data_IF_415572923671
#
_entry.id   IF_415572923671
#
_cell.length_a   1.000
_cell.length_b   1.000
_cell.length_c   1.000
_cell.angle_alpha   90.00
_cell.angle_beta   90.00
_cell.angle_gamma   90.00
#
_symmetry.space_group_name_H-M   'P 1'
#
loop_
_entity.id
_entity.type
_entity.pdbx_description
1 polymer ?
#
# COMPACT_ATOMS: atom_id res chain seq x y z
N UNK A 1 80.13 -10.27 17.89
CA UNK A 1 79.24 -11.01 17.58
C UNK A 1 77.74 -9.80 17.71
N UNK A 2 78.06 -9.38 16.16
CA UNK A 2 77.06 -7.73 16.48
C UNK A 2 75.60 -7.24 17.26
N UNK A 3 75.29 -6.45 17.54
CA UNK A 3 75.58 -4.60 17.68
C UNK A 3 74.37 -4.06 18.19
N UNK A 4 75.18 -3.28 19.08
CA UNK A 4 74.30 -2.19 20.16
C UNK A 4 73.42 -1.60 19.21
N UNK A 5 72.04 -0.79 20.61
CA UNK A 5 71.57 -0.12 20.54
C UNK A 5 72.32 1.83 20.44
N UNK A 6 71.57 2.74 20.02
CA UNK A 6 71.00 3.64 20.67
C UNK A 6 70.76 4.99 19.48
N UNK A 7 69.58 5.40 20.72
CA UNK A 7 69.25 7.31 20.38
C UNK A 7 70.89 7.74 20.60
N UNK A 8 70.56 9.34 19.62
CA UNK A 8 70.81 10.54 20.28
C UNK A 8 71.11 11.55 19.66
N UNK A 9 70.00 13.18 19.49
CA UNK A 9 70.53 14.13 18.72
C UNK A 9 71.76 14.67 18.06
N UNK A 10 71.35 15.37 17.12
CA UNK A 10 72.10 17.41 17.30
C UNK A 10 71.62 17.43 15.73
N UNK A 11 71.51 18.75 15.67
CA UNK A 11 71.24 19.85 14.76
C UNK A 11 72.64 20.63 15.01
N UNK A 12 72.95 21.98 14.02
CA UNK A 12 72.33 22.32 12.91
C UNK A 12 73.60 23.28 12.22
N UNK A 13 74.25 23.97 10.98
CA UNK A 13 73.49 25.46 10.72
C UNK A 13 73.20 26.18 9.91
N UNK A 14 71.71 27.18 10.07
CA UNK A 14 72.11 28.18 9.24
C UNK A 14 72.52 28.82 7.87
N UNK A 15 71.88 29.84 7.00
CA UNK A 15 71.04 30.62 7.30
C UNK A 15 70.63 31.55 5.98
N UNK A 16 69.34 32.87 5.77
CA UNK A 16 69.51 33.87 5.70
C UNK A 16 68.64 34.23 5.01
N UNK A 17 67.76 34.71 5.55
CA UNK A 17 67.26 36.64 5.33
C UNK A 17 66.94 36.68 4.17
N UNK A 18 65.76 36.59 3.40
CA UNK A 18 65.00 38.56 4.41
C UNK A 18 63.31 38.58 3.71
N UNK A 19 62.30 39.08 3.98
CA UNK A 19 61.29 39.70 4.00
C UNK A 19 61.03 40.21 3.03
N UNK A 20 59.81 40.58 2.08
CA UNK A 20 58.94 41.65 2.04
C UNK A 20 57.10 41.12 1.52
N UNK A 21 56.43 41.58 2.31
CA UNK A 21 54.95 41.33 1.81
C UNK A 21 54.41 42.34 0.89
N UNK A 22 53.18 42.66 0.22
CA UNK A 22 52.13 41.65 -0.30
C UNK A 22 51.70 42.74 -1.44
N UNK A 23 51.10 41.51 -1.87
CA UNK A 23 50.32 42.34 -3.33
C UNK A 23 48.64 41.37 -3.41
N UNK A 24 47.65 41.35 -2.99
CA UNK A 24 46.42 41.00 -3.42
C UNK A 24 46.03 39.90 -4.42
N UNK A 25 45.28 39.28 -3.69
CA UNK A 25 44.75 38.19 -4.85
C UNK A 25 43.14 37.85 -3.45
N UNK A 26 42.32 39.04 -3.71
CA UNK A 26 41.05 38.61 -3.46
C UNK A 26 40.25 37.78 -4.20
N UNK A 27 39.27 37.05 -3.73
CA UNK A 27 38.11 36.58 -4.51
C UNK A 27 38.70 35.20 -5.00
N UNK A 28 38.40 34.09 -4.07
CA UNK A 28 37.71 32.84 -4.34
C UNK A 28 36.94 31.89 -3.13
N UNK A 29 36.02 32.30 -2.25
CA UNK A 29 35.72 31.90 -1.34
C UNK A 29 33.90 31.68 -1.35
N UNK A 30 33.03 31.81 -2.21
CA UNK A 30 31.84 31.85 -2.07
C UNK A 30 31.18 31.10 -3.10
N UNK A 31 31.55 30.25 -3.97
CA UNK A 31 31.15 29.73 -4.97
C UNK A 31 30.92 27.98 -4.75
N UNK A 32 31.14 27.15 -3.61
CA UNK A 32 30.98 26.03 -3.01
C UNK A 32 29.80 25.53 -1.98
N UNK A 33 28.79 26.89 -1.99
CA UNK A 33 27.66 26.29 -0.84
C UNK A 33 25.94 26.77 -1.20
N UNK A 34 26.42 27.07 -2.76
CA UNK A 34 24.80 27.67 -3.45
C UNK A 34 24.82 26.80 -4.46
N UNK A 35 25.57 25.22 -4.62
CA UNK A 35 24.91 24.21 -5.44
C UNK A 35 24.10 22.85 -4.63
N UNK A 36 23.75 23.18 -3.62
CA UNK A 36 23.32 22.03 -2.37
C UNK A 36 22.12 22.54 -2.10
N UNK A 37 21.33 23.84 -2.09
CA UNK A 37 20.23 24.06 -1.85
C UNK A 37 19.26 24.42 -2.96
N UNK A 38 19.52 24.53 -4.34
CA UNK A 38 18.27 24.65 -4.86
C UNK A 38 17.73 23.41 -5.64
N UNK A 39 18.12 21.92 -5.60
CA UNK A 39 17.45 21.09 -5.45
C UNK A 39 16.40 21.04 -4.46
N UNK A 40 16.69 21.20 -3.23
CA UNK A 40 16.00 20.97 -2.14
C UNK A 40 14.46 21.82 -2.05
N UNK A 41 15.33 23.30 -2.56
CA UNK A 41 14.13 24.76 -2.69
C UNK A 41 13.39 24.30 -4.22
N UNK A 42 13.41 23.61 -4.90
CA UNK A 42 12.72 23.05 -5.72
C UNK A 42 11.99 22.23 -5.36
N UNK A 43 12.09 20.65 -5.28
CA UNK A 43 11.33 19.95 -4.47
C UNK A 43 10.43 20.44 -3.63
N UNK A 44 10.61 21.53 -2.51
CA UNK A 44 9.58 21.86 -1.56
C UNK A 44 8.51 22.83 -2.02
N UNK A 45 9.08 23.89 -3.43
CA UNK A 45 7.77 24.61 -4.19
C UNK A 45 7.42 23.42 -4.87
N UNK A 46 7.70 22.43 -5.42
CA UNK A 46 7.46 21.61 -6.07
C UNK A 46 6.02 20.67 -5.34
N UNK A 47 6.80 20.16 -4.16
CA UNK A 47 5.56 19.48 -3.15
C UNK A 47 4.56 20.81 -2.72
N UNK A 48 4.79 21.79 -2.88
CA UNK A 48 3.93 23.40 -1.94
C UNK A 48 2.81 23.35 -3.21
N UNK A 49 3.15 23.14 -4.72
CA UNK A 49 2.13 23.35 -5.61
C UNK A 49 0.87 22.25 -5.71
N UNK A 50 1.64 21.18 -5.40
CA UNK A 50 0.92 19.49 -5.80
C UNK A 50 -0.16 19.83 -4.39
N UNK A 51 0.11 20.42 -2.87
CA UNK A 51 -0.85 20.19 -2.18
C UNK A 51 -1.74 21.23 -1.90
N UNK A 52 -1.61 22.10 -2.84
CA UNK A 52 -2.32 23.69 -2.67
C UNK A 52 -3.82 23.98 -3.71
N UNK A 53 -3.33 23.16 -5.07
CA UNK A 53 -3.78 23.61 -5.91
C UNK A 53 -4.69 22.27 -6.64
N UNK A 54 -5.69 21.72 -6.73
CA UNK A 54 -6.15 20.71 -7.50
C UNK A 54 -6.62 21.23 -8.87
N UNK A 55 -5.58 21.36 -9.90
CA UNK A 55 -5.88 21.95 -11.07
C UNK A 55 -6.33 20.67 -11.86
N UNK A 56 -7.53 20.18 -12.45
CA UNK A 56 -7.88 19.28 -13.01
C UNK A 56 -6.78 18.83 -14.18
N UNK A 57 -6.35 17.86 -13.62
CA UNK A 57 -5.57 16.85 -14.46
C UNK A 57 -6.55 16.56 -15.69
N UNK A 58 -6.26 17.30 -16.95
CA UNK A 58 -6.55 17.29 -18.07
C UNK A 58 -6.09 15.60 -19.00
N UNK A 59 -6.79 14.44 -18.50
CA UNK A 59 -6.08 13.17 -18.95
C UNK A 59 -6.60 13.35 -20.39
N UNK A 60 -5.86 13.52 -20.92
CA UNK A 60 -5.92 13.49 -22.85
C UNK A 60 -6.14 12.07 -22.80
N UNK A 61 -7.28 11.85 -22.60
CA UNK A 61 -8.30 10.78 -22.85
C UNK A 61 -8.52 11.03 -25.11
N UNK A 62 -7.53 9.34 -25.13
CA UNK A 62 -8.12 9.06 -26.63
C UNK A 62 -9.73 8.80 -26.51
N UNK A 63 -10.11 9.00 -27.25
CA UNK A 63 -11.09 9.21 -27.15
C UNK A 63 -12.38 7.75 -26.78
N UNK A 64 -13.02 7.11 -26.34
CA UNK A 64 -13.67 5.86 -26.51
C UNK A 64 -14.14 6.16 -27.79
N UNK A 65 -13.37 4.89 -28.76
CA UNK A 65 -14.05 4.83 -29.99
C UNK A 65 -15.31 3.51 -29.53
N UNK A 66 -16.72 4.09 -29.28
CA UNK A 66 -17.90 3.81 -29.41
C UNK A 66 -18.19 3.15 -30.24
N UNK A 67 -18.48 1.60 -30.26
CA UNK A 67 -19.35 1.26 -31.31
C UNK A 67 -21.01 1.56 -31.10
N UNK A 68 -21.81 1.77 -31.97
CA UNK A 68 -22.75 2.09 -31.88
C UNK A 68 -23.55 1.79 -30.68
N UNK A 69 -23.74 2.44 -29.28
CA UNK A 69 -24.02 1.79 -28.38
C UNK A 69 -25.66 2.52 -28.43
N UNK A 70 -26.59 0.99 -28.21
CA UNK A 70 -28.29 1.44 -28.18
C UNK A 70 -28.48 2.05 -26.90
N UNK A 71 -29.34 3.09 -26.79
CA UNK A 71 -29.84 3.96 -25.40
C UNK A 71 -30.12 2.53 -24.56
N UNK A 72 -29.52 2.94 -23.32
CA UNK A 72 -29.56 1.94 -22.53
C UNK A 72 -28.36 0.80 -22.44
N UNK A 73 -27.44 0.71 -22.74
CA UNK A 73 -26.02 -0.16 -23.06
C UNK A 73 -25.52 0.46 -22.03
N UNK A 74 -24.64 -0.18 -21.24
CA UNK A 74 -23.52 0.15 -20.46
C UNK A 74 -22.48 0.56 -21.76
N UNK A 75 -21.20 1.28 -21.06
CA UNK A 75 -20.05 1.40 -21.68
C UNK A 75 -19.12 0.24 -22.22
N UNK A 76 -18.66 -0.07 -22.82
CA UNK A 76 -17.84 -1.55 -23.09
C UNK A 76 -16.12 -1.14 -23.12
N UNK A 77 -15.56 -1.85 -22.11
CA UNK A 77 -14.09 -1.93 -21.93
C UNK A 77 -13.54 -2.92 -23.14
N UNK A 78 -12.56 -1.82 -24.06
CA UNK A 78 -11.68 -2.80 -24.61
C UNK A 78 -11.15 -3.71 -24.10
N UNK A 79 -11.15 -4.63 -25.03
CA UNK A 79 -10.70 -6.36 -24.21
C UNK A 79 -11.48 -6.62 -23.41
N UNK A 80 -12.43 -6.50 -22.94
CA UNK A 80 -13.22 -6.54 -21.73
C UNK A 80 -12.82 -7.22 -20.70
N UNK A 81 -13.58 -7.51 -19.23
CA UNK A 81 -12.91 -7.48 -17.70
C UNK A 81 -13.84 -8.64 -17.28
N UNK A 82 -13.04 -9.50 -16.81
CA UNK A 82 -13.73 -10.55 -16.09
C UNK A 82 -13.41 -10.34 -14.46
N UNK A 83 -14.52 -10.47 -13.71
CA UNK A 83 -14.22 -10.24 -12.67
C UNK A 83 -14.23 -11.17 -11.38
N UNK A 84 -13.07 -11.65 -10.50
CA UNK A 84 -13.52 -12.61 -10.01
C UNK A 84 -13.56 -12.36 -7.99
N UNK A 85 -14.40 -13.34 -7.75
CA UNK A 85 -14.85 -13.16 -6.53
C UNK A 85 -14.55 -14.74 -5.47
N UNK A 86 -13.75 -14.83 -4.69
CA UNK A 86 -13.14 -16.14 -3.92
C UNK A 86 -14.06 -15.50 -2.76
N UNK A 87 -14.83 -17.02 -2.46
CA UNK A 87 -15.43 -16.80 -1.26
C UNK A 87 -15.66 -18.27 -0.76
N UNK A 88 -15.51 -18.68 1.08
CA UNK A 88 -15.34 -19.48 1.85
C UNK A 88 -16.33 -18.62 3.04
N UNK A 89 -17.89 -19.01 2.89
CA UNK A 89 -18.82 -18.99 4.51
C UNK A 89 -18.85 -17.54 4.44
N UNK A 90 -18.90 -17.14 3.17
CA UNK A 90 -19.42 -15.72 2.91
C UNK A 90 -20.82 -15.09 2.37
N UNK A 91 -21.83 -16.24 2.85
CA UNK A 91 -23.48 -15.74 2.20
C UNK A 91 -24.18 -14.68 2.65
N UNK A 92 -23.65 -14.00 3.86
CA UNK A 92 -23.71 -12.87 4.76
C UNK A 92 -23.89 -11.69 3.32
N UNK A 93 -22.37 -11.97 2.84
CA UNK A 93 -22.19 -10.32 2.01
C UNK A 93 -21.83 -10.87 0.38
N UNK A 94 -21.69 -11.74 0.14
CA UNK A 94 -21.51 -12.19 -1.48
C UNK A 94 -22.43 -11.65 -2.16
N UNK A 95 -24.11 -11.46 -1.66
CA UNK A 95 -24.51 -10.90 -2.70
C UNK A 95 -24.85 -9.29 -3.14
N UNK A 96 -24.45 -8.71 -1.80
CA UNK A 96 -24.20 -7.18 -1.93
C UNK A 96 -23.15 -7.17 -2.24
N UNK A 97 -22.05 -7.61 -2.56
CA UNK A 97 -20.52 -7.88 -3.45
C UNK A 97 -20.96 -7.98 -4.93
N UNK A 98 -21.57 -9.28 -5.52
CA UNK A 98 -22.24 -9.06 -6.76
C UNK A 98 -22.84 -8.08 -7.00
N UNK A 99 -24.04 -7.24 -6.82
CA UNK A 99 -24.94 -6.81 -6.70
C UNK A 99 -24.05 -5.25 -7.29
N UNK A 100 -23.32 -5.32 -6.44
CA UNK A 100 -21.75 -3.75 -6.65
C UNK A 100 -21.14 -3.81 -7.59
N UNK A 101 -21.00 -5.07 -8.16
CA UNK A 101 -20.61 -5.23 -9.65
C UNK A 101 -21.26 -4.99 -10.60
N UNK A 102 -22.65 -5.78 -10.87
CA UNK A 102 -23.10 -5.63 -11.16
C UNK A 102 -23.95 -4.34 -11.80
N UNK A 103 -24.22 -3.68 -10.77
CA UNK A 103 -24.31 -1.83 -10.95
C UNK A 103 -23.36 -1.07 -11.35
N UNK A 104 -22.47 -1.77 -11.44
CA UNK A 104 -21.06 -0.35 -12.00
C UNK A 104 -21.41 0.20 -13.25
N UNK A 105 -21.49 0.98 -13.78
CA UNK A 105 -21.42 2.26 -15.00
C UNK A 105 -20.95 1.65 -16.16
N UNK A 106 -20.12 0.89 -16.09
CA UNK A 106 -19.17 0.17 -17.04
C UNK A 106 -20.01 -1.23 -17.69
N UNK A 107 -19.66 -1.69 -18.76
CA UNK A 107 -19.88 -3.52 -18.61
C UNK A 107 -18.85 -4.48 -18.26
N UNK A 108 -19.67 -5.16 -17.39
CA UNK A 108 -18.72 -6.22 -16.98
C UNK A 108 -18.94 -7.44 -17.79
N UNK A 109 -18.25 -8.24 -18.02
CA UNK A 109 -18.42 -9.34 -19.09
C UNK A 109 -18.56 -10.58 -18.33
N UNK A 110 -17.65 -10.87 -17.06
CA UNK A 110 -17.91 -11.86 -16.74
C UNK A 110 -18.09 -11.73 -15.49
N UNK A 111 -18.90 -12.34 -14.44
CA UNK A 111 -19.02 -12.27 -12.67
C UNK A 111 -18.48 -13.88 -12.32
N UNK A 112 -17.18 -14.02 -11.83
CA UNK A 112 -16.91 -15.55 -11.56
C UNK A 112 -17.00 -15.59 -9.73
N UNK A 113 -17.90 -16.28 -9.70
CA UNK A 113 -17.82 -16.62 -7.90
C UNK A 113 -16.88 -17.83 -7.90
N UNK A 114 -15.74 -17.83 -6.98
CA UNK A 114 -15.23 -18.97 -6.81
C UNK A 114 -15.71 -19.26 -5.29
N UNK A 115 -16.33 -20.40 -5.17
CA UNK A 115 -17.18 -21.00 -3.88
C UNK A 115 -16.10 -22.05 -3.42
N UNK A 116 -15.27 -21.60 -2.43
CA UNK A 116 -13.94 -22.80 -2.22
C UNK A 116 -14.40 -23.57 -1.00
N UNK A 117 -14.92 -24.27 -1.73
CA UNK A 117 -15.96 -25.67 -0.89
C UNK A 117 -16.32 -24.61 0.47
N UNK A 118 -17.44 -23.89 0.36
CA UNK A 118 -18.18 -23.59 1.58
C UNK A 118 -19.21 -24.06 2.81
N UNK A 119 -19.01 -24.56 3.84
CA UNK A 119 -19.74 -24.89 4.25
C UNK A 119 -21.62 -24.52 4.94
N UNK A 120 -21.39 -23.35 4.48
CA UNK A 120 -22.78 -22.44 4.46
C UNK A 120 -23.02 -22.44 3.34
N UNK A 121 -24.33 -21.55 3.18
CA UNK A 121 -25.27 -21.37 1.13
C UNK A 121 -24.22 -20.23 0.23
N UNK A 122 -23.07 -19.89 0.75
CA UNK A 122 -22.44 -19.20 0.08
C UNK A 122 -22.62 -19.50 -1.91
N UNK A 123 -22.50 -20.60 -1.93
CA UNK A 123 -22.56 -20.78 -3.78
C UNK A 123 -24.19 -20.88 -3.81
N UNK A 124 -25.02 -21.19 -3.47
CA UNK A 124 -26.49 -20.94 -3.62
C UNK A 124 -26.81 -19.34 -3.47
N UNK A 125 -26.48 -19.00 -2.59
CA UNK A 125 -26.65 -17.43 -2.71
C UNK A 125 -26.42 -16.39 -3.40
N UNK A 126 -24.51 -17.23 -4.32
CA UNK A 126 -24.40 -16.33 -5.64
C UNK A 126 -24.80 -16.76 -6.73
N UNK A 127 -25.44 -17.93 -7.00
CA UNK A 127 -26.46 -18.42 -8.01
C UNK A 127 -27.76 -17.51 -8.25
N UNK A 128 -28.07 -17.25 -6.59
CA UNK A 128 -29.58 -16.41 -6.84
C UNK A 128 -29.33 -14.87 -6.89
N UNK A 129 -27.83 -14.84 -7.39
CA UNK A 129 -27.89 -13.37 -8.19
C UNK A 129 -28.09 -12.91 -9.44
N UNK A 130 -27.74 -13.88 -10.31
CA UNK A 130 -28.40 -13.95 -11.42
C UNK A 130 -27.80 -15.01 -12.64
N UNK A 131 -28.17 -15.39 -13.68
CA UNK A 131 -27.96 -16.15 -14.40
C UNK A 131 -26.61 -16.01 -15.08
N UNK A 132 -26.23 -14.80 -15.62
CA UNK A 132 -24.89 -14.55 -15.63
C UNK A 132 -23.92 -14.82 -15.01
N UNK A 133 -24.19 -14.99 -13.12
CA UNK A 133 -23.10 -14.97 -12.47
C UNK A 133 -22.84 -16.69 -12.12
N UNK A 134 -21.63 -16.81 -13.11
CA UNK A 134 -20.73 -18.50 -12.87
C UNK A 134 -20.52 -18.73 -11.80
N UNK A 135 -20.88 -19.59 -11.16
CA UNK A 135 -20.28 -20.21 -9.94
C UNK A 135 -19.26 -21.17 -10.11
N UNK A 136 -17.92 -21.24 -9.17
CA UNK A 136 -17.32 -22.38 -9.92
C UNK A 136 -16.51 -22.15 -8.40
N UNK A 137 -16.69 -24.24 -8.63
CA UNK A 137 -16.52 -25.13 -7.14
C UNK A 137 -15.33 -25.89 -7.28
N UNK A 138 -14.29 -25.09 -6.71
CA UNK A 138 -12.84 -26.57 -6.76
C UNK A 138 -13.36 -27.55 -6.31
N UNK A 139 -12.75 -28.64 -6.64
CA UNK A 139 -12.71 -29.84 -6.15
C UNK A 139 -12.37 -30.46 -4.59
N UNK A 140 -12.03 -29.32 -3.82
CA UNK A 140 -11.32 -29.29 -2.09
C UNK A 140 -11.39 -28.07 -2.12
N UNK A 141 -11.35 -27.62 -0.99
CA UNK A 141 -10.90 -25.75 -0.47
C UNK A 141 -9.50 -26.08 -0.81
N UNK A 142 -9.33 -25.01 -1.27
CA UNK A 142 -8.25 -24.59 -1.40
C UNK A 142 -6.72 -23.73 -0.48
N UNK A 143 -7.20 -23.59 0.40
CA UNK A 143 -6.70 -23.17 1.86
C UNK A 143 -6.30 -21.89 1.76
N UNK A 144 -6.19 -20.90 0.82
CA UNK A 144 -5.80 -19.48 0.62
C UNK A 144 -6.71 -19.37 -0.61
N UNK A 145 -7.02 -17.93 -0.28
CA UNK A 145 -7.45 -17.68 -1.54
C UNK A 145 -6.83 -16.98 -2.74
N UNK A 146 -5.42 -17.09 -2.92
CA UNK A 146 -4.42 -17.16 -3.99
C UNK A 146 -4.81 -18.79 -4.99
N UNK A 147 -5.01 -19.44 -3.61
CA UNK A 147 -5.07 -20.91 -4.68
C UNK A 147 -6.69 -20.60 -5.60
N UNK A 148 -7.11 -20.56 -4.57
CA UNK A 148 -8.86 -20.42 -4.64
C UNK A 148 -8.78 -19.06 -6.63
N UNK A 149 -8.16 -18.24 -6.65
CA UNK A 149 -7.99 -17.11 -7.60
C UNK A 149 -7.66 -17.54 -8.62
N UNK A 150 -6.44 -18.20 -8.70
CA UNK A 150 -5.99 -19.14 -9.58
C UNK A 150 -6.61 -20.29 -10.65
N UNK A 151 -7.35 -20.80 -9.66
CA UNK A 151 -7.92 -22.23 -10.15
C UNK A 151 -8.85 -21.65 -11.09
N UNK A 152 -9.47 -20.05 -10.75
CA UNK A 152 -10.53 -19.55 -11.85
C UNK A 152 -9.52 -18.89 -12.93
N UNK A 153 -8.64 -18.46 -12.58
CA UNK A 153 -8.08 -17.74 -13.69
C UNK A 153 -7.65 -18.51 -15.64
N UNK A 154 -8.05 -19.59 -15.17
CA UNK A 154 -7.70 -20.37 -15.93
C UNK A 154 -9.20 -20.22 -16.85
N UNK A 155 -10.14 -19.98 -16.64
CA UNK A 155 -11.28 -19.57 -17.20
C UNK A 155 -11.81 -17.90 -17.64
N UNK A 156 -10.70 -17.18 -17.70
CA UNK A 156 -10.78 -15.94 -17.74
C UNK A 156 -10.19 -15.63 -19.38
N UNK A 157 -10.56 -15.22 -20.27
CA UNK A 157 -10.45 -15.00 -21.74
C UNK A 157 -10.08 -13.48 -22.00
N UNK A 158 -10.36 -12.53 -20.75
CA UNK A 158 -10.44 -11.41 -21.17
C UNK A 158 -9.52 -10.87 -20.94
N UNK A 159 -9.05 -9.65 -21.58
CA UNK A 159 -7.80 -8.44 -21.33
C UNK A 159 -7.44 -8.31 -19.89
N UNK A 160 -8.41 -7.65 -19.47
CA UNK A 160 -8.25 -7.32 -17.64
C UNK A 160 -8.98 -8.52 -16.89
N UNK A 161 -8.44 -8.44 -15.45
CA UNK A 161 -9.26 -9.44 -14.74
C UNK A 161 -8.75 -8.67 -13.26
N UNK A 162 -9.82 -8.84 -12.43
CA UNK A 162 -9.58 -8.24 -11.30
C UNK A 162 -10.57 -8.60 -10.15
N UNK A 163 -9.67 -8.88 -9.17
CA UNK A 163 -10.17 -9.45 -7.53
C UNK A 163 -10.62 -8.35 -6.85
N UNK A 164 -11.71 -9.01 -6.43
CA UNK A 164 -12.53 -8.42 -4.86
C UNK A 164 -13.34 -8.96 -4.41
N UNK A 165 -12.35 -8.53 -2.70
CA UNK A 165 -13.29 -9.94 -1.42
C UNK A 165 -14.61 -10.08 -1.84
N UNK A 166 -15.34 -11.28 -0.94
CA UNK A 166 -16.46 -11.46 -1.20
C UNK A 166 -17.25 -11.04 -0.26
N UNK A 167 -16.62 -10.07 0.57
CA UNK A 167 -17.24 -8.66 1.93
C UNK A 167 -16.62 -7.30 1.35
N UNK A 168 -16.52 -7.60 -0.16
CA UNK A 168 -16.51 -5.95 -0.35
C UNK A 168 -17.48 -5.31 -1.34
N UNK A 169 -18.13 -4.26 -1.35
CA UNK A 169 -18.74 -3.34 -1.99
C UNK A 169 -18.21 -2.23 -2.97
N UNK A 170 -18.22 -2.14 -4.32
CA UNK A 170 -17.88 -1.21 -5.08
C UNK A 170 -18.88 0.68 -5.09
N UNK A 171 -18.44 1.64 -5.38
CA UNK A 171 -19.11 2.37 -5.33
C UNK A 171 -19.80 1.98 -6.96
N UNK A 172 -20.90 3.08 -7.75
CA UNK A 172 -21.41 2.37 -8.94
C UNK A 172 -20.44 3.05 -9.84
N UNK A 173 -19.38 3.78 -9.56
CA UNK A 173 -18.62 3.93 -10.93
C UNK A 173 -17.23 3.96 -10.65
N UNK A 174 -16.95 2.74 -9.46
CA UNK A 174 -15.86 2.43 -8.77
C UNK A 174 -14.56 1.79 -10.51
N UNK A 175 -15.00 0.89 -11.06
CA UNK A 175 -14.43 0.04 -12.28
C UNK A 175 -14.20 1.25 -13.53
N UNK A 176 -14.94 2.34 -13.38
CA UNK A 176 -14.66 3.38 -14.61
C UNK A 176 -14.13 3.81 -14.81
N UNK A 177 -13.43 4.15 -13.19
CA UNK A 177 -12.49 5.64 -12.64
C UNK A 177 -11.27 4.22 -12.89
N UNK A 178 -11.33 3.41 -12.45
CA UNK A 178 -10.01 2.47 -11.96
C UNK A 178 -9.51 2.16 -13.58
N UNK A 179 -9.83 1.48 -15.18
CA UNK A 179 -9.59 1.01 -15.86
C UNK A 179 -9.05 2.18 -16.59
N UNK A 180 -9.25 3.15 -16.89
CA UNK A 180 -8.07 4.65 -17.58
C UNK A 180 -6.86 4.72 -17.32
N UNK A 181 -6.10 4.14 -15.99
CA UNK A 181 -4.87 3.93 -15.80
C UNK A 181 -4.55 2.61 -16.24
N UNK A 182 -4.65 1.96 -17.38
CA UNK A 182 -4.23 0.99 -18.35
C UNK A 182 -3.77 1.94 -19.13
N UNK A 183 -4.22 2.79 -20.09
CA UNK A 183 -3.53 3.53 -21.03
C UNK A 183 -2.20 3.76 -21.24
N UNK A 184 -1.69 3.81 -19.88
CA UNK A 184 -0.07 4.01 -19.68
C UNK A 184 0.79 2.84 -19.89
N UNK A 185 1.56 2.50 -21.12
CA UNK A 185 1.79 1.13 -21.46
C UNK A 185 2.20 0.05 -20.43
N UNK A 186 3.09 0.64 -19.62
CA UNK A 186 3.31 -0.30 -18.18
C UNK A 186 3.27 0.04 -17.60
N UNK A 187 1.55 -0.07 -17.29
CA UNK A 187 0.90 -0.44 -16.06
C UNK A 187 0.15 -1.69 -16.09
N UNK A 188 0.36 -2.34 -15.20
CA UNK A 188 -0.03 -4.12 -15.21
C UNK A 188 -0.85 -4.30 -14.17
N UNK A 189 -0.66 -3.68 -13.03
CA UNK A 189 -2.52 -3.66 -12.35
C UNK A 189 -2.50 -2.00 -11.88
N UNK A 190 -3.80 -1.83 -11.73
CA UNK A 190 -4.29 -0.67 -10.62
C UNK A 190 -5.04 -1.13 -9.59
N UNK A 191 -5.05 -0.68 -8.88
CA UNK A 191 -5.72 -0.99 -7.52
C UNK A 191 -6.88 0.91 -6.88
N UNK A 192 -7.89 0.25 -6.27
CA UNK A 192 -8.93 1.27 -5.53
C UNK A 192 -8.54 1.93 -4.56
N UNK A 193 -9.04 2.96 -4.13
CA UNK A 193 -9.51 3.41 -2.54
C UNK A 193 -10.47 2.40 -1.52
N UNK A 194 -9.77 1.97 -0.70
CA UNK A 194 -10.35 1.64 0.65
C UNK A 194 -10.89 1.81 1.36
N UNK A 195 -11.95 2.01 1.59
CA UNK A 195 -12.62 2.39 3.15
C UNK A 195 -13.87 1.63 3.65
N UNK A 196 -13.65 1.37 5.10
CA UNK A 196 -14.46 0.70 5.82
C UNK A 196 -16.25 1.04 5.63
N UNK A 197 -16.54 -0.27 5.02
CA UNK A 197 -18.29 -0.13 4.95
C UNK A 197 -18.91 0.70 6.20
N UNK A 198 -18.55 0.20 7.25
CA UNK A 198 -19.17 1.06 8.82
C UNK A 198 -17.67 1.49 9.35
N UNK A 199 -18.14 2.41 10.79
CA UNK A 199 -17.30 2.98 11.47
C UNK A 199 -18.24 3.47 12.83
N UNK A 200 -18.32 2.16 13.60
CA UNK A 200 -19.40 2.06 14.40
C UNK A 200 -18.39 1.71 15.74
N UNK A 201 -17.62 0.98 15.93
CA UNK A 201 -16.75 0.31 16.78
C UNK A 201 -15.46 1.16 17.07
N UNK A 202 -14.43 1.17 18.06
CA UNK A 202 -13.58 1.21 18.45
C UNK A 202 -12.35 0.96 17.24
N UNK A 203 -12.67 -0.09 16.80
CA UNK A 203 -11.68 -1.01 15.80
C UNK A 203 -11.83 -0.71 14.41
N UNK A 204 -13.04 -0.45 13.84
CA UNK A 204 -13.81 -0.41 12.82
C UNK A 204 -13.28 1.92 12.35
N UNK A 205 -13.23 2.35 13.70
CA UNK A 205 -12.76 3.84 13.72
C UNK A 205 -11.66 4.56 13.89
N UNK A 206 -10.47 3.00 14.02
CA UNK A 206 -8.93 3.13 14.59
C UNK A 206 -8.83 2.30 12.99
N UNK A 207 -9.13 1.41 12.19
CA UNK A 207 -9.20 1.16 10.87
C UNK A 207 -9.24 2.61 9.90
N UNK A 208 -10.47 3.56 10.12
CA UNK A 208 -10.96 4.15 9.38
C UNK A 208 -9.63 5.41 9.20
N UNK A 209 -9.10 5.72 10.60
CA UNK A 209 -8.24 6.88 10.04
C UNK A 209 -6.96 6.30 9.54
N UNK A 210 -6.39 4.76 9.74
CA UNK A 210 -5.70 4.16 9.35
C UNK A 210 -5.53 3.91 7.38
N UNK A 211 -6.60 3.61 7.11
CA UNK A 211 -7.21 3.68 5.37
C UNK A 211 -6.98 5.30 5.14
N UNK A 212 -7.70 6.51 5.81
CA UNK A 212 -7.62 7.23 5.27
C UNK A 212 -6.03 8.06 5.39
N UNK A 213 -5.11 7.74 5.94
CA UNK A 213 -3.94 8.31 6.21
C UNK A 213 -3.09 6.80 5.00
N UNK A 214 -2.89 6.17 4.86
CA UNK A 214 -2.55 4.96 4.05
C UNK A 214 -2.88 5.32 2.73
N UNK A 215 -4.48 5.65 2.58
CA UNK A 215 -4.51 5.76 0.70
C UNK A 215 -4.78 7.22 0.59
N UNK A 216 -4.64 8.30 1.58
CA UNK A 216 -4.87 9.61 0.98
C UNK A 216 -3.78 10.41 1.31
N UNK A 217 -2.80 9.61 1.86
CA UNK A 217 -1.10 10.54 2.23
C UNK A 217 -0.21 9.20 1.51
N UNK A 218 0.00 8.50 2.13
CA UNK A 218 1.17 7.50 1.56
C UNK A 218 0.69 7.24 -0.10
N UNK A 219 0.00 6.35 -0.23
CA UNK A 219 -0.82 5.53 -1.16
C UNK A 219 -0.28 6.91 -2.73
N UNK A 220 -0.59 7.89 -2.60
CA UNK A 220 -0.81 8.87 -3.72
C UNK A 220 0.69 9.23 -4.24
N UNK A 221 1.69 9.19 -2.74
CA UNK A 221 3.07 9.71 -2.92
C UNK A 221 3.47 8.28 -3.39
N UNK A 222 3.61 6.70 -3.20
CA UNK A 222 3.96 5.84 -4.44
C UNK A 222 3.59 5.47 -5.38
N UNK A 223 1.98 6.19 -5.92
CA UNK A 223 1.71 6.10 -7.14
C UNK A 223 2.36 7.28 -7.66
N UNK A 224 2.70 8.32 -7.57
CA UNK A 224 4.10 9.17 -7.83
C UNK A 224 5.00 8.50 -8.71
N UNK A 225 5.72 7.37 -7.89
CA UNK A 225 6.22 6.60 -8.32
C UNK A 225 6.34 5.51 -9.15
N UNK A 226 4.40 5.57 -9.40
CA UNK A 226 4.24 4.33 -10.37
C UNK A 226 4.60 2.83 -9.66
N UNK A 227 4.51 3.00 -8.23
CA UNK A 227 5.28 2.08 -7.44
C UNK A 227 4.36 1.50 -6.00
N UNK A 228 3.35 1.86 -5.73
CA UNK A 228 2.16 1.79 -4.79
C UNK A 228 2.55 0.33 -3.89
N UNK A 229 2.78 0.13 -2.46
CA UNK A 229 3.76 -0.74 -1.77
C UNK A 229 2.97 -2.20 -2.18
N UNK A 230 1.65 -1.99 -2.34
CA UNK A 230 0.73 -3.21 -2.91
C UNK A 230 -0.47 -2.34 -3.37
N UNK A 231 -0.70 -3.73 -4.39
CA UNK A 231 -2.62 -3.51 -4.87
C UNK A 231 -2.72 -3.62 -3.98
N UNK A 232 -4.72 -3.77 -3.47
CA UNK A 232 -4.84 -4.14 -2.00
C UNK A 232 -5.88 -5.41 -3.10
N UNK A 233 -5.64 -6.33 -1.99
CA UNK A 233 -6.33 -7.73 -2.89
C UNK A 233 -7.80 -7.88 -2.83
N UNK A 234 -8.15 -6.50 -1.62
CA UNK A 234 -9.73 -6.30 -2.28
C UNK A 234 -10.17 -5.78 -3.02
N UNK A 235 -9.61 -4.96 -3.95
CA UNK A 235 -10.22 -4.20 -5.00
C UNK A 235 -9.10 -3.62 -6.28
N UNK A 236 -8.30 -4.74 -6.84
CA UNK A 236 -7.60 -4.45 -7.70
C UNK A 236 -7.66 -4.84 -9.04
N UNK A 237 -7.34 -4.74 -10.38
CA UNK A 237 -7.55 -5.17 -11.52
C UNK A 237 -6.25 -5.06 -12.18
N UNK A 238 -5.67 -6.00 -13.11
CA UNK A 238 -4.39 -6.63 -14.05
C UNK A 238 -4.80 -6.69 -15.37
N UNK A 239 -3.78 -6.55 -15.69
CA UNK A 239 -3.61 -7.13 -17.29
C UNK A 239 -3.43 -8.63 -17.06
N UNK A 240 -4.61 -9.17 -17.53
CA UNK A 240 -4.40 -10.81 -17.92
C UNK A 240 -3.46 -11.43 -17.96
N UNK A 241 -2.75 -11.47 -18.86
CA UNK A 241 -1.24 -11.94 -19.19
C UNK A 241 -0.04 -11.39 -18.81
N UNK A 242 -0.17 -10.19 -18.05
CA UNK A 242 0.60 -10.58 -16.83
C UNK A 242 0.57 -11.18 -16.32
N UNK A 243 -0.24 -11.18 -15.63
CA UNK A 243 -1.15 -12.03 -14.22
C UNK A 243 -0.60 -13.50 -14.84
N UNK A 244 -1.12 -13.85 -16.15
CA UNK A 244 -0.66 -15.53 -16.26
C UNK A 244 1.08 -15.78 -17.05
N UNK A 245 1.90 -14.32 -16.92
CA UNK A 245 3.38 -14.54 -16.89
C UNK A 245 3.63 -14.77 -15.58
N UNK A 246 3.22 -14.21 -14.61
CA UNK A 246 3.84 -13.98 -13.23
C UNK A 246 3.44 -15.46 -12.37
N UNK A 247 2.48 -16.36 -13.29
CA UNK A 247 2.26 -17.73 -12.81
C UNK A 247 0.73 -17.48 -11.89
N UNK A 248 -0.26 -16.36 -11.82
CA UNK A 248 -0.74 -16.25 -11.08
C UNK A 248 -0.74 -15.34 -9.65
N UNK A 249 -1.64 -15.48 -9.10
CA UNK A 249 -1.28 -15.16 -7.71
C UNK A 249 -0.42 -16.20 -6.79
N UNK A 250 1.20 -15.79 -6.45
CA UNK A 250 2.02 -16.57 -5.61
C UNK A 250 0.93 -17.33 -4.42
N UNK A 251 1.67 -18.21 -3.98
CA UNK A 251 1.14 -18.73 -2.44
C UNK A 251 2.14 -19.16 -1.70
N UNK A 252 3.13 -18.91 -1.90
CA UNK A 252 4.50 -19.11 -0.92
C UNK A 252 4.63 -17.90 0.54
N UNK A 253 3.62 -16.98 0.26
CA UNK A 253 3.21 -16.03 1.38
C UNK A 253 2.05 -15.91 1.69
N UNK A 254 1.29 -15.34 2.69
CA UNK A 254 -0.04 -15.30 2.85
C UNK A 254 -0.50 -13.89 2.75
N UNK A 255 -0.01 -12.85 1.92
CA UNK A 255 -0.07 -11.47 1.34
C UNK A 255 0.21 -11.67 0.13
N UNK A 256 -0.31 -12.60 -0.64
CA UNK A 256 -0.61 -12.68 -1.90
C UNK A 256 -0.64 -11.81 -3.25
N UNK A 257 -1.20 -10.24 -2.97
CA UNK A 257 -1.60 -9.15 -3.07
C UNK A 257 -0.10 -8.77 -3.40
N UNK A 258 0.61 -8.42 -1.98
CA UNK A 258 1.71 -7.41 -2.25
C UNK A 258 2.85 -8.35 -2.58
N UNK A 259 2.70 -9.82 -2.61
CA UNK A 259 3.89 -10.31 -3.33
C UNK A 259 3.55 -10.51 -4.57
N UNK A 260 2.49 -10.41 -5.33
CA UNK A 260 2.20 -10.01 -6.91
C UNK A 260 2.77 -9.06 -7.25
N UNK A 261 1.91 -7.95 -6.23
CA UNK A 261 2.62 -6.63 -6.83
C UNK A 261 4.11 -6.00 -6.87
N UNK A 262 5.07 -7.05 -6.28
CA UNK A 262 6.38 -7.17 -5.88
C UNK A 262 7.22 -7.84 -7.34
N UNK A 263 6.41 -9.13 -7.37
CA UNK A 263 6.51 -9.32 -8.94
C UNK A 263 6.53 -8.84 -10.44
N UNK A 264 5.54 -7.65 -10.15
CA UNK A 264 5.35 -6.94 -11.15
C UNK A 264 6.82 -5.83 -11.38
N UNK A 265 7.22 -5.25 -10.51
CA UNK A 265 8.29 -4.80 -10.12
C UNK A 265 9.59 -5.18 -11.07
N UNK A 266 9.51 -6.21 -10.65
CA UNK A 266 11.24 -7.30 -11.37
C UNK A 266 10.75 -7.31 -13.01
N UNK A 267 9.27 -7.43 -13.59
CA UNK A 267 9.11 -7.05 -14.70
C UNK A 267 8.97 -5.85 -15.33
N UNK A 268 9.83 -4.92 -14.32
CA UNK A 268 9.61 -3.49 -14.97
C UNK A 268 8.37 -2.47 -15.17
N UNK A 269 7.39 -3.45 -15.01
CA UNK A 269 6.38 -2.92 -15.28
C UNK A 269 5.81 -1.95 -14.07
N UNK A 270 4.55 -1.59 -13.76
CA UNK A 270 4.54 -0.41 -12.73
C UNK A 270 2.79 -0.90 -12.41
N UNK A 271 2.62 -0.32 -11.09
CA UNK A 271 1.36 -0.66 -10.53
C UNK A 271 0.68 0.88 -10.38
N UNK A 272 -0.52 0.99 -10.16
CA UNK A 272 -1.07 2.47 -10.52
C UNK A 272 -2.14 2.69 -9.03
N UNK A 273 -2.92 3.69 -8.74
CA UNK A 273 -3.68 3.97 -7.62
C UNK A 273 -4.91 4.74 -7.92
N UNK A 274 -6.19 4.38 -7.94
CA UNK A 274 -6.95 5.10 -8.53
C UNK A 274 -7.02 5.67 -7.34
N UNK A 275 -7.61 7.27 -6.94
CA UNK A 275 -8.13 7.13 -5.48
C UNK A 275 -9.77 7.75 -5.61
N UNK A 276 -9.80 7.73 -6.76
CA UNK A 276 -11.41 7.58 -7.16
C UNK A 276 -12.21 6.65 -6.96
N UNK A 277 -11.80 5.21 -7.80
CA UNK A 277 -12.35 4.42 -7.66
C UNK A 277 -12.17 3.67 -6.19
N UNK A 278 -13.65 3.64 -5.54
CA UNK A 278 -13.99 3.54 -4.07
C UNK A 278 -13.95 1.79 -3.90
N UNK A 279 -14.06 1.48 -3.29
CA UNK A 279 -14.23 0.31 -2.54
C UNK A 279 -15.07 0.26 -1.12
N UNK A 280 -15.68 -0.65 0.07
CA UNK A 280 -16.07 -0.76 0.96
C UNK A 280 -15.65 -2.08 1.78
N UNK A 281 -15.09 -2.20 2.16
CA UNK A 281 -14.86 -4.01 2.87
C UNK A 281 -15.82 -3.46 4.02
N UNK A 282 -16.29 -4.88 4.73
CA UNK A 282 -16.46 -5.05 6.01
C UNK A 282 -15.60 -5.19 6.82
N UNK A 283 -15.31 -4.23 7.48
CA UNK A 283 -13.95 -4.41 8.66
C UNK A 283 -14.20 -4.78 9.63
N UNK A 284 -13.14 -5.53 10.57
CA UNK A 284 -13.03 -5.76 12.07
C UNK A 284 -14.37 -5.01 12.93
N UNK A 285 -14.72 -5.70 13.47
CA UNK A 285 -15.84 -4.63 14.53
C UNK A 285 -14.82 -4.57 16.17
N UNK A 286 -14.48 -5.90 15.80
CA UNK A 286 -14.14 -6.09 17.12
C UNK A 286 -12.55 -6.97 17.52
N UNK A 287 -11.84 -6.78 18.18
CA UNK A 287 -10.21 -7.17 18.86
C UNK A 287 -10.20 -8.72 18.59
N UNK A 288 -10.78 -9.55 18.51
CA UNK A 288 -10.80 -11.34 17.94
C UNK A 288 -10.61 -10.79 16.50
N UNK A 289 -11.54 -10.08 15.80
CA UNK A 289 -11.40 -10.35 14.67
C UNK A 289 -10.30 -9.58 13.84
N UNK A 290 -9.79 -8.33 14.03
CA UNK A 290 -9.00 -7.40 14.01
C UNK A 290 -7.26 -8.22 14.41
N UNK A 291 -7.35 -9.01 15.56
CA UNK A 291 -6.25 -9.74 15.61
C UNK A 291 -5.85 -10.57 14.76
N UNK A 292 -7.16 -11.45 14.23
CA UNK A 292 -6.32 -12.15 13.34
C UNK A 292 -5.95 -12.14 11.69
N UNK A 293 -6.97 -11.05 11.41
CA UNK A 293 -6.58 -10.10 10.23
C UNK A 293 -4.99 -9.12 10.37
N UNK A 294 -4.97 -8.77 11.23
CA UNK A 294 -3.40 -8.03 11.65
C UNK A 294 -2.05 -9.12 11.42
N UNK A 295 -2.35 -10.42 12.67
CA UNK A 295 -1.54 -11.79 12.43
C UNK A 295 -1.12 -11.88 11.01
N UNK A 296 -2.38 -12.29 10.15
CA UNK A 296 -2.45 -12.40 8.70
C UNK A 296 -1.35 -11.44 7.95
N UNK A 297 -1.61 -10.07 7.93
CA UNK A 297 -1.00 -9.17 7.33
C UNK A 297 0.50 -8.35 7.57
N UNK A 298 0.74 -8.48 8.99
CA UNK A 298 1.64 -9.01 9.55
C UNK A 298 3.04 -10.04 9.07
N UNK A 299 2.29 -10.73 8.94
CA UNK A 299 3.10 -11.89 8.71
C UNK A 299 3.46 -11.98 6.93
N UNK A 300 2.07 -11.50 6.22
CA UNK A 300 2.56 -11.15 5.05
C UNK A 300 3.25 -10.09 4.88
N UNK A 301 3.69 -9.12 5.22
CA UNK A 301 4.16 -8.01 5.10
C UNK A 301 6.39 -8.86 5.67
N UNK A 302 6.29 -9.88 6.18
CA UNK A 302 7.90 -10.29 6.77
C UNK A 302 7.91 -10.98 5.67
N UNK A 303 7.13 -11.90 5.43
CA UNK A 303 7.41 -12.85 4.68
C UNK A 303 7.61 -12.47 2.67
N UNK A 304 6.89 -11.22 2.22
CA UNK A 304 7.34 -10.39 1.06
C UNK A 304 8.48 -9.56 1.68
N UNK A 305 8.80 -9.13 2.59
CA UNK A 305 10.48 -8.70 2.70
C UNK A 305 11.75 -9.97 2.43
N UNK A 306 11.26 -11.11 3.43
CA UNK A 306 12.26 -11.69 3.24
C UNK A 306 12.32 -12.94 1.92
N UNK A 307 11.32 -12.90 0.55
CA UNK A 307 11.27 -13.33 -0.03
C UNK A 307 12.12 -12.31 -1.34
N UNK A 308 11.44 -10.73 -1.11
CA UNK A 308 12.16 -10.08 -2.32
C UNK A 308 12.99 -9.57 -1.50
N UNK A 309 14.15 -9.40 -0.84
CA UNK A 309 14.83 -8.89 0.16
C UNK A 309 16.24 -8.26 -1.53
N UNK A 310 16.10 -9.43 -2.57
CA UNK A 310 17.13 -8.74 -3.57
C UNK A 310 15.98 -7.92 -3.90
N UNK A 311 15.02 -7.58 -4.36
CA UNK A 311 14.50 -6.72 -5.30
C UNK A 311 14.43 -5.60 -4.30
N UNK A 312 14.18 -5.76 -2.98
CA UNK A 312 14.56 -4.46 -2.06
C UNK A 312 15.89 -3.91 -2.15
N UNK A 313 16.16 -4.19 -1.92
CA UNK A 313 18.11 -4.02 -1.98
C UNK A 313 18.00 -3.06 -3.68
N UNK A 314 17.70 -3.76 -4.49
CA UNK A 314 17.54 -3.68 -5.98
C UNK A 314 16.87 -2.34 -6.30
N UNK A 315 15.86 -2.16 -5.82
CA UNK A 315 14.63 -0.89 -5.92
C UNK A 315 14.58 0.17 -5.08
N UNK A 316 14.96 1.36 -5.40
CA UNK A 316 15.25 2.18 -4.27
C UNK A 316 14.03 2.50 -3.92
N UNK A 317 13.10 3.49 -4.44
CA UNK A 317 11.84 3.25 -4.16
C UNK A 317 11.15 2.45 -3.45
N UNK A 318 11.36 1.15 -3.89
CA UNK A 318 10.80 -0.03 -2.62
C UNK A 318 10.81 -0.37 -1.71
N UNK A 319 12.39 0.10 -1.68
CA UNK A 319 13.71 0.08 -0.42
C UNK A 319 13.09 1.26 0.40
N UNK A 320 12.68 2.02 0.18
CA UNK A 320 12.40 3.49 0.93
C UNK A 320 10.57 3.38 1.59
N UNK A 321 10.05 2.68 0.46
CA UNK A 321 8.75 2.39 1.23
C UNK A 321 8.36 1.77 2.67
N UNK A 322 9.40 0.56 1.78
CA UNK A 322 9.44 -0.56 3.17
C UNK A 322 10.54 0.21 4.56
N UNK A 323 11.29 0.42 4.40
CA UNK A 323 12.26 1.36 5.60
C UNK A 323 10.94 2.54 5.87
N UNK A 324 10.16 3.24 5.64
CA UNK A 324 9.22 4.31 5.93
C UNK A 324 8.14 3.18 6.56
N UNK A 325 7.62 2.31 6.56
CA UNK A 325 6.53 1.36 6.72
C UNK A 325 7.22 0.65 8.01
N UNK A 326 8.82 -0.02 7.76
CA UNK A 326 9.05 -0.43 9.18
C UNK A 326 9.10 0.49 10.44
N UNK A 327 9.52 2.09 10.08
CA UNK A 327 9.79 2.84 10.84
C UNK A 327 8.77 3.33 11.45
N UNK A 328 7.30 3.42 10.85
CA UNK A 328 6.38 3.90 11.17
C UNK A 328 5.73 2.54 12.39
N UNK A 329 5.98 1.37 11.87
CA UNK A 329 5.13 0.47 12.59
C UNK A 329 5.95 0.34 13.86
N UNK A 330 6.89 0.26 13.93
CA UNK A 330 8.26 -0.09 15.08
C UNK A 330 8.77 1.17 16.26
N UNK A 331 9.86 1.77 15.29
CA UNK A 331 10.56 2.59 16.12
C UNK A 331 9.62 4.13 16.24
N UNK A 332 9.01 4.31 15.41
CA UNK A 332 7.61 5.47 15.77
C UNK A 332 7.20 5.24 17.26
N UNK A 333 6.89 4.12 17.15
CA UNK A 333 5.50 3.68 18.50
C UNK A 333 6.72 3.64 19.56
N UNK A 334 7.65 2.80 19.52
CA UNK A 334 8.35 3.16 20.81
C UNK A 334 8.85 4.43 20.97
N UNK A 335 9.51 5.07 20.17
CA UNK A 335 9.90 6.38 20.60
C UNK A 335 8.52 7.19 21.05
N UNK A 336 7.36 7.49 20.71
CA UNK A 336 6.12 8.25 21.26
C UNK A 336 5.53 7.32 22.35
N UNK A 337 5.39 6.05 22.48
CA UNK A 337 4.85 5.39 23.74
C UNK A 337 5.73 5.36 24.78
N UNK A 338 7.00 5.02 24.80
CA UNK A 338 8.20 4.59 25.91
C UNK A 338 8.83 5.80 25.88
N UNK A 339 10.17 5.70 24.76
CA UNK A 339 11.31 6.78 24.86
C UNK A 339 11.00 8.30 25.16
N UNK A 340 9.64 9.08 24.64
CA UNK A 340 9.85 10.43 24.86
C UNK A 340 9.01 11.04 26.65
N UNK A 341 8.27 9.72 26.75
CA UNK A 341 7.77 9.72 28.50
C UNK A 341 8.65 9.17 29.24
N UNK A 342 9.73 8.53 29.33
CA UNK A 342 10.56 8.34 29.91
C UNK A 342 11.79 9.66 29.71
N UNK A 343 11.88 10.11 29.06
CA UNK A 343 12.83 11.08 28.74
C UNK A 343 12.15 12.49 29.21
N UNK A 344 10.84 12.80 28.87
CA UNK A 344 10.33 13.60 30.05
C UNK A 344 10.56 13.52 31.30
N UNK A 345 10.25 12.31 32.28
CA UNK A 345 10.08 11.86 33.28
C UNK A 345 11.62 12.21 34.01
N UNK A 346 12.45 11.41 33.84
CA UNK A 346 13.85 11.43 34.06
C UNK A 346 15.03 12.60 33.75
N UNK A 347 14.65 13.51 32.74
CA UNK A 347 15.34 14.22 31.78
C UNK A 347 15.01 15.68 32.19
N UNK A 348 14.34 16.09 31.43
CA UNK A 348 13.71 17.18 31.00
C UNK A 348 12.07 16.72 30.10
N UNK A 349 11.18 17.76 30.73
CA UNK A 349 8.97 17.81 29.97
C UNK A 349 9.54 18.16 28.38
N UNK A 350 10.15 18.99 28.30
CA UNK A 350 10.52 19.49 26.51
C UNK A 350 10.71 18.07 26.02
N UNK A 351 11.33 17.19 26.19
CA UNK A 351 10.51 15.77 25.13
C UNK A 351 9.46 15.75 24.91
N UNK A 352 8.12 15.92 25.91
CA UNK A 352 7.13 15.92 25.51
C UNK A 352 6.52 16.59 24.36
N UNK A 353 7.59 17.73 23.67
CA UNK A 353 7.67 18.41 22.57
C UNK A 353 7.92 17.77 21.04
N UNK A 354 7.76 16.07 21.24
CA UNK A 354 8.45 15.51 20.23
C UNK A 354 6.96 14.91 19.84
N UNK A 355 5.88 14.68 20.53
CA UNK A 355 4.19 14.72 19.75
C UNK A 355 3.90 15.65 18.63
N UNK A 356 4.27 16.67 18.94
CA UNK A 356 4.37 18.09 18.03
C UNK A 356 4.79 17.44 16.86
N UNK A 357 5.81 16.53 16.27
CA UNK A 357 6.37 16.25 15.30
C UNK A 357 5.20 15.65 14.81
N UNK A 358 5.18 14.49 15.52
CA UNK A 358 4.49 13.11 14.75
C UNK A 358 3.00 13.33 14.78
N UNK A 359 1.72 13.90 15.59
CA UNK A 359 0.38 14.15 15.87
C UNK A 359 -0.24 14.45 14.87
N UNK A 360 0.97 15.64 14.30
CA UNK A 360 0.04 16.78 13.19
C UNK A 360 0.39 16.08 11.89
N UNK A 361 1.29 15.41 11.46
CA UNK A 361 1.58 14.60 10.30
C UNK A 361 1.07 13.56 10.02
N UNK A 362 0.12 13.26 11.40
CA UNK A 362 -1.27 12.47 10.61
C UNK A 362 -2.82 12.88 11.17
N UNK A 363 -2.69 13.41 11.92
CA UNK A 363 -3.92 13.90 12.27
C UNK A 363 -4.59 15.42 10.96
N UNK A 364 -3.00 16.11 10.50
CA UNK A 364 -3.65 16.99 9.82
C UNK A 364 -4.22 16.53 8.58
N UNK A 365 -3.39 15.84 7.93
CA UNK A 365 -4.03 15.09 6.45
C UNK A 365 -5.18 14.57 6.59
N UNK A 366 -5.40 13.76 8.08
CA UNK A 366 -6.43 12.90 7.90
C UNK A 366 -8.00 13.73 7.88
N UNK A 367 -7.79 14.46 8.66
CA UNK A 367 -9.05 15.31 8.88
C UNK A 367 -9.01 16.71 7.75
N UNK A 368 -8.20 17.34 6.71
CA UNK A 368 -8.28 17.99 5.69
C UNK A 368 -8.72 17.12 4.98
N UNK A 369 -8.61 15.88 4.54
CA UNK A 369 -9.01 14.70 3.49
C UNK A 369 -10.63 14.22 3.71
N UNK A 370 -10.77 14.13 5.23
CA UNK A 370 -12.18 13.76 5.99
C UNK A 370 -12.98 15.06 5.88
N UNK A 371 -12.22 16.60 5.86
CA UNK A 371 -13.07 17.65 5.36
C UNK A 371 -13.64 17.55 4.01
N UNK A 372 -12.56 17.50 3.01
CA UNK A 372 -13.40 17.49 1.77
C UNK A 372 -14.64 16.49 1.06
N UNK A 373 -14.79 15.51 2.01
CA UNK A 373 -15.78 14.34 1.78
C UNK A 373 -16.63 14.34 3.27
N UNK A 374 -16.89 15.59 3.72
CA UNK A 374 -18.13 15.87 4.70
C UNK A 374 -17.93 15.12 6.24
N UNK A 375 -16.92 14.29 6.14
CA UNK A 375 -16.90 13.83 7.37
C UNK A 375 -15.46 14.03 8.44
N UNK A 376 -15.99 15.37 8.52
CA UNK A 376 -14.83 15.84 9.61
C UNK A 376 -14.74 15.25 10.80
N UNK A 377 -16.28 15.57 11.45
CA UNK A 377 -16.30 15.42 12.66
C UNK A 377 -16.25 14.01 13.13
N UNK A 378 -16.48 12.81 11.99
CA UNK A 378 -16.51 11.29 12.05
C UNK A 378 -15.27 11.14 12.43
N UNK A 379 -13.64 11.93 11.34
CA UNK A 379 -12.79 11.48 11.94
C UNK A 379 -12.18 12.02 12.67
N UNK A 380 -12.09 13.10 13.23
CA UNK A 380 -11.87 13.90 14.74
C UNK A 380 -12.46 13.18 15.65
N UNK A 381 -13.33 12.53 15.86
CA UNK A 381 -13.89 11.82 16.91
C UNK A 381 -13.54 10.22 16.64
N UNK A 382 -12.73 9.35 15.62
CA UNK A 382 -12.36 8.46 15.64
C UNK A 382 -10.50 8.46 15.96
N UNK A 383 -10.07 9.90 15.48
CA UNK A 383 -8.80 9.60 16.67
C UNK A 383 -7.80 9.09 17.07
N UNK A 384 -8.66 8.46 18.76
CA UNK A 384 -8.38 8.58 20.04
C UNK A 384 -8.27 6.93 19.39
N UNK A 385 -8.74 6.37 18.62
CA UNK A 385 -9.06 4.51 18.29
C UNK A 385 -7.89 4.39 16.84
N UNK A 386 -7.28 5.06 16.85
CA UNK A 386 -6.14 5.19 15.62
C UNK A 386 -5.07 4.55 16.77
N UNK A 387 -4.72 5.55 17.33
CA UNK A 387 -3.62 5.18 18.47
C UNK A 387 -3.77 4.19 19.44
N UNK A 388 -4.91 3.49 18.89
CA UNK A 388 -4.93 1.99 20.30
C UNK A 388 -4.51 1.06 18.99
N UNK A 389 -5.23 1.54 17.91
CA UNK A 389 -4.85 0.26 16.66
C UNK A 389 -3.24 0.70 16.49
N UNK A 390 -2.56 1.51 16.86
CA UNK A 390 -1.25 1.97 15.88
C UNK A 390 0.08 0.92 17.03
N UNK A 391 -0.78 1.33 18.36
CA UNK A 391 0.19 0.34 19.71
C UNK A 391 -0.20 -1.03 19.53
N UNK A 392 -1.31 -1.52 19.06
CA UNK A 392 -1.39 -2.58 18.61
C UNK A 392 -0.85 -3.21 17.46
N UNK A 393 -0.61 -2.35 16.03
CA UNK A 393 -0.46 -2.74 14.82
C UNK A 393 1.76 -3.62 15.58
N UNK A 394 2.11 -2.44 16.29
CA UNK A 394 3.01 -2.51 16.64
C UNK A 394 3.44 -3.99 17.00
N UNK A 395 2.68 -4.50 18.31
CA UNK A 395 2.69 -5.59 18.58
C UNK A 395 2.86 -6.82 17.61
N UNK A 396 2.12 -6.62 16.75
CA UNK A 396 1.98 -7.71 15.41
C UNK A 396 2.94 -7.84 14.18
N UNK A 397 3.36 -5.98 14.28
CA UNK A 397 4.67 -6.11 13.27
C UNK A 397 6.02 -6.45 14.18
N UNK A 398 5.95 -6.78 15.36
CA UNK A 398 7.17 -7.07 15.65
C UNK A 398 7.14 -8.66 16.33
N UNK A 399 6.03 -9.03 16.29
CA UNK A 399 5.98 -10.66 16.74
C UNK A 399 5.94 -11.49 15.37
N UNK A 400 5.52 -11.09 14.34
CA UNK A 400 5.03 -11.32 12.78
C UNK A 400 6.89 -11.64 12.11
N UNK A 401 7.67 -10.73 12.45
CA UNK A 401 8.92 -10.51 12.27
C UNK A 401 9.83 -11.48 12.98
N UNK A 402 9.26 -11.62 14.40
CA UNK A 402 10.44 -12.41 15.19
C UNK A 402 9.59 -13.97 15.06
N UNK A 403 8.75 -14.34 14.33
CA UNK A 403 8.35 -15.47 14.06
C UNK A 403 9.13 -15.76 12.40
N UNK A 404 9.24 -14.81 11.65
CA UNK A 404 9.40 -15.09 10.08
C UNK A 404 10.99 -15.10 10.16
N UNK A 405 11.72 -14.37 10.88
CA UNK A 405 13.18 -14.23 10.66
C UNK A 405 14.26 -14.83 11.97
N UNK A 406 13.65 -14.89 13.28
CA UNK A 406 14.13 -15.77 14.43
C UNK A 406 13.79 -16.78 14.80
N UNK A 407 12.26 -16.97 15.23
CA UNK A 407 11.52 -18.24 15.57
C UNK A 407 11.26 -19.27 14.07
N UNK A 408 11.25 -19.03 13.02
CA UNK A 408 11.19 -19.53 12.06
C UNK A 408 9.76 -20.51 12.08
N UNK A 409 8.48 -19.89 12.50
CA UNK A 409 7.88 -20.35 12.84
C UNK A 409 6.93 -19.32 11.92
N UNK A 410 6.96 -19.50 10.56
CA UNK A 410 6.33 -18.87 9.36
C UNK A 410 4.30 -19.48 9.32
N UNK A 411 3.63 -18.23 9.31
CA UNK A 411 2.38 -19.18 8.92
C UNK A 411 2.43 -19.36 7.11
N UNK A 412 1.67 -20.69 7.01
CA UNK A 412 1.49 -21.02 5.86
C UNK A 412 0.14 -21.32 5.37
N UNK A 413 -1.04 -20.99 5.90
CA UNK A 413 -2.14 -21.28 5.95
C UNK A 413 -2.90 -20.49 7.05
N UNK A 414 -4.00 -19.60 6.31
CA UNK A 414 -5.17 -18.63 7.03
C UNK A 414 -6.50 -18.92 6.50
N UNK A 415 -7.33 -19.45 7.57
CA UNK A 415 -8.47 -19.37 7.36
C UNK A 415 -9.38 -18.11 7.74
N UNK A 416 -9.81 -17.62 6.93
CA UNK A 416 -10.63 -16.15 7.42
C UNK A 416 -11.93 -16.16 8.05
N UNK A 417 -11.61 -16.51 9.53
CA UNK A 417 -13.11 -16.42 10.44
C UNK A 417 -13.61 -15.15 10.19
N UNK A 418 -15.06 -15.56 9.90
CA UNK A 418 -16.05 -14.75 10.50
C UNK A 418 -16.96 -14.78 11.17
#
# INVERSE_FOLDING_TARGET
MKTDSNTDSSEPPQSTRRAHAPKRGARRSGQLVESLTEPAVRVGKELKSMLLDPAPIKVAGNPIVTPSIRPGDKPRLLGGLTVLIPAYNESKFVADTIRSVQRQTVHVDHIVVIDDCSTDNTGDVARACGKEIVVVRPPKNCGSKATALNYALDYVSTEYTLAIDADTTLANDAIEKLMPHFDQPKTAAVCGMVLPRFVNTMWERGRYIEYLYAFLFYKPIQDYYERPLIASGCFSAYKTDVLRQLGGWNTRTVGEDMDLTWCVYRLGMSVRFSPEAMCYPVEPHNFHFMSKQLERWCAGFAQCIKVHWKDIVGTSVLRSMVATALWDATVSVFALFILLPLLALFVHPAFLLGYFLDLPTIVVPVLIYAAKRGEFLKALSSVPAFWVLRFVNTWFVTRAFWNEFVGKRSIKVFEKGH
#
